data_IF_429804333179
#
_entry.id   IF_429804333179
#
_cell.length_a   1.000
_cell.length_b   1.000
_cell.length_c   1.000
_cell.angle_alpha   90.00
_cell.angle_beta   90.00
_cell.angle_gamma   90.00
#
_symmetry.space_group_name_H-M   'P 1'
#
loop_
_entity.id
_entity.type
_entity.pdbx_description
1 polymer ?
#
# COMPACT_ATOMS: atom_id res chain seq x y z
N UNK A 1 -6.39 9.55 -16.63
CA UNK A 1 -5.44 8.05 -16.10
C UNK A 1 -4.74 7.85 -16.23
N UNK A 2 -3.54 7.47 -15.39
CA UNK A 2 -1.81 7.23 -15.19
C UNK A 2 -1.51 6.37 -15.06
N UNK A 3 -0.28 5.62 -15.56
CA UNK A 3 0.21 4.31 -15.51
C UNK A 3 0.65 4.54 -14.10
N UNK A 4 0.65 3.08 -13.57
CA UNK A 4 0.85 2.84 -12.12
C UNK A 4 2.34 2.96 -11.89
N UNK A 5 3.41 3.78 -12.99
CA UNK A 5 4.59 4.21 -12.79
C UNK A 5 4.54 5.65 -12.30
N UNK A 6 3.45 6.43 -13.06
CA UNK A 6 2.95 7.92 -13.07
C UNK A 6 2.30 8.40 -11.93
N UNK A 7 2.23 7.38 -10.87
CA UNK A 7 1.07 7.63 -9.63
C UNK A 7 2.38 9.04 -9.07
N UNK A 8 1.48 9.94 -8.65
CA UNK A 8 1.93 10.91 -7.43
C UNK A 8 2.23 10.55 -6.55
N UNK A 9 2.99 10.35 -5.91
CA UNK A 9 3.53 9.88 -4.45
C UNK A 9 3.31 11.29 -3.72
N UNK A 10 2.54 11.39 -2.59
CA UNK A 10 2.76 12.60 -1.66
C UNK A 10 2.57 11.71 0.34
N UNK A 11 3.74 11.68 0.62
CA UNK A 11 3.67 10.31 1.48
C UNK A 11 3.73 11.13 3.08
N UNK A 12 2.91 12.45 3.43
CA UNK A 12 2.58 12.83 4.15
C UNK A 12 3.04 12.61 5.84
N UNK A 13 2.16 11.17 5.93
CA UNK A 13 2.45 10.69 7.13
C UNK A 13 3.82 9.87 7.43
N UNK A 14 4.53 9.72 6.37
CA UNK A 14 6.22 9.22 6.17
C UNK A 14 6.71 10.29 7.27
N UNK A 15 6.34 11.50 6.21
CA UNK A 15 6.95 12.92 6.88
C UNK A 15 7.02 12.83 8.44
N UNK A 16 5.83 12.71 8.81
CA UNK A 16 5.98 12.65 10.52
C UNK A 16 7.01 11.71 11.13
N UNK A 17 7.63 12.53 12.91
CA UNK A 17 8.37 12.12 13.20
C UNK A 17 8.58 10.54 13.57
N UNK A 18 9.55 9.81 13.70
CA UNK A 18 9.89 8.01 13.56
C UNK A 18 9.11 7.88 14.46
N UNK A 19 8.39 8.11 15.87
CA UNK A 19 7.73 7.76 17.17
C UNK A 19 6.28 7.31 16.87
N UNK A 20 5.95 7.88 15.44
CA UNK A 20 4.33 7.61 14.78
C UNK A 20 4.48 6.41 13.53
N UNK A 21 5.85 5.81 13.51
CA UNK A 21 6.03 4.51 12.21
C UNK A 21 7.28 4.30 12.31
N UNK A 22 7.42 3.52 11.86
CA UNK A 22 8.51 2.32 10.91
C UNK A 22 8.43 1.94 9.87
N UNK A 23 9.35 3.08 9.28
CA UNK A 23 9.73 2.09 7.77
C UNK A 23 9.84 0.80 7.19
N UNK A 24 9.31 0.35 6.73
CA UNK A 24 9.24 -1.33 6.56
C UNK A 24 9.10 -1.57 5.14
N UNK A 25 9.75 -2.80 4.11
CA UNK A 25 9.72 -3.12 3.14
C UNK A 25 8.74 -4.02 2.99
N UNK A 26 7.76 -4.03 1.94
CA UNK A 26 7.26 -5.40 2.08
C UNK A 26 7.77 -6.42 1.71
N UNK A 27 7.37 -7.97 2.32
CA UNK A 27 7.87 -8.97 2.00
C UNK A 27 6.64 -10.05 0.62
N UNK A 28 7.85 -10.07 -0.30
CA UNK A 28 7.17 -10.53 -1.82
C UNK A 28 6.46 -12.05 -1.46
N UNK A 29 5.09 -11.86 -2.28
CA UNK A 29 4.18 -13.22 -2.11
C UNK A 29 4.46 -14.01 -3.42
N UNK A 30 5.05 -15.20 -3.95
CA UNK A 30 5.43 -15.91 -4.02
C UNK A 30 4.19 -15.96 -5.58
N UNK A 31 4.65 -15.83 -6.67
CA UNK A 31 3.49 -16.39 -7.84
C UNK A 31 2.03 -15.69 -7.84
N UNK A 32 2.32 -14.38 -7.80
CA UNK A 32 1.09 -13.29 -7.02
C UNK A 32 0.36 -13.44 -8.83
N UNK A 33 -1.23 -13.55 -8.28
CA UNK A 33 -1.91 -13.51 -9.84
C UNK A 33 -3.13 -12.37 -9.51
N UNK A 34 -4.27 -11.72 -10.03
CA UNK A 34 -4.87 -10.93 -10.01
C UNK A 34 -5.94 -12.23 -9.70
N UNK A 35 -6.95 -11.25 -8.62
CA UNK A 35 -8.20 -12.26 -8.45
C UNK A 35 -9.20 -11.53 -9.02
N UNK A 36 -9.25 -9.89 -8.94
CA UNK A 36 -10.34 -9.75 -8.98
C UNK A 36 -9.99 -8.06 -8.77
N UNK A 37 -11.08 -6.93 -9.40
CA UNK A 37 -10.54 -5.64 -9.30
C UNK A 37 -11.70 -4.86 -9.59
N UNK A 38 -11.75 -3.98 -8.24
CA UNK A 38 -12.87 -2.95 -8.56
C UNK A 38 -12.49 -1.38 -9.36
N UNK A 39 -12.88 -1.24 -10.69
CA UNK A 39 -12.44 -0.45 -11.85
C UNK A 39 -13.21 1.20 -10.61
N UNK A 40 -14.17 1.33 -10.12
CA UNK A 40 -14.90 2.24 -9.51
C UNK A 40 -13.37 2.73 -8.49
N UNK A 41 -12.52 2.07 -7.91
CA UNK A 41 -11.67 2.25 -6.71
C UNK A 41 -10.23 2.59 -7.65
N UNK A 42 -10.44 1.73 -8.87
CA UNK A 42 -8.93 2.27 -9.64
C UNK A 42 -9.01 3.91 -10.02
N UNK A 43 -10.88 4.28 -9.97
CA UNK A 43 -11.12 5.37 -11.06
C UNK A 43 -10.66 6.57 -9.85
N UNK A 44 -10.67 6.16 -8.29
CA UNK A 44 -10.30 6.80 -7.02
C UNK A 44 -9.06 7.30 -7.31
N UNK A 45 -8.06 6.60 -7.84
CA UNK A 45 -7.04 6.74 -8.09
C UNK A 45 -6.23 7.15 -8.76
N UNK A 46 -7.27 7.71 -10.33
CA UNK A 46 -6.76 8.04 -11.60
C UNK A 46 -6.30 7.04 -12.50
N UNK A 47 -5.87 5.35 -11.93
CA UNK A 47 -5.66 4.15 -12.58
C UNK A 47 -5.99 4.23 -13.96
N UNK A 48 -5.47 4.07 -14.81
CA UNK A 48 -6.15 3.69 -16.27
C UNK A 48 -6.52 1.95 -16.24
N UNK A 49 -7.38 1.51 -17.18
CA UNK A 49 -8.07 0.41 -16.85
C UNK A 49 -7.17 -0.58 -17.43
N UNK A 50 -6.54 -0.14 -18.34
CA UNK A 50 -5.54 -1.17 -18.87
C UNK A 50 -4.74 -1.62 -18.22
N UNK A 51 -4.03 -1.05 -16.90
CA UNK A 51 -3.12 -1.84 -15.89
C UNK A 51 -3.41 -3.01 -15.41
N UNK A 52 -4.48 -3.32 -14.70
CA UNK A 52 -4.77 -4.46 -14.51
C UNK A 52 -4.89 -5.54 -15.41
N UNK A 53 -4.71 -5.48 -16.95
CA UNK A 53 -4.18 -6.31 -17.82
C UNK A 53 -2.75 -6.46 -18.02
N UNK A 54 -2.03 -5.81 -17.44
CA UNK A 54 -0.60 -6.29 -17.61
C UNK A 54 0.11 -7.03 -16.42
N UNK A 55 0.68 -8.29 -17.38
CA UNK A 55 1.32 -9.29 -16.27
C UNK A 55 1.88 -8.72 -14.78
N UNK A 56 2.47 -7.82 -14.93
CA UNK A 56 3.14 -7.28 -14.02
C UNK A 56 1.94 -6.77 -12.58
N UNK A 57 1.08 -6.06 -12.77
CA UNK A 57 0.30 -5.55 -11.96
C UNK A 57 0.46 -5.97 -10.32
N UNK A 58 -0.13 -7.77 -10.68
CA UNK A 58 0.09 -8.17 -9.40
C UNK A 58 1.34 -8.07 -8.63
N UNK A 59 2.57 -7.76 -9.31
CA UNK A 59 3.46 -7.91 -8.32
C UNK A 59 3.96 -6.63 -7.88
N UNK A 60 3.19 -5.28 -8.24
CA UNK A 60 2.79 -4.31 -7.48
C UNK A 60 2.17 -4.04 -6.29
N UNK A 61 1.29 -5.01 -6.15
CA UNK A 61 0.48 -5.38 -4.79
C UNK A 61 0.38 -6.15 -3.92
N UNK A 62 1.67 -7.36 -4.29
CA UNK A 62 2.11 -8.35 -3.83
C UNK A 62 3.26 -8.38 -2.92
N UNK A 63 3.50 -7.31 -3.11
CA UNK A 63 5.33 -6.86 -2.24
C UNK A 63 6.66 -7.32 -3.20
N UNK A 64 6.19 -7.73 -4.37
CA UNK A 64 7.35 -8.21 -5.14
C UNK A 64 8.25 -6.91 -5.74
N UNK A 65 7.15 -5.36 -6.18
CA UNK A 65 7.91 -4.65 -6.62
C UNK A 65 6.68 -3.36 -6.00
N UNK A 66 7.22 -2.34 -5.37
CA UNK A 66 7.49 -1.07 -5.24
C UNK A 66 6.39 0.41 -6.25
N UNK A 67 5.78 1.07 -6.02
CA UNK A 67 5.50 2.17 -7.03
C UNK A 67 6.62 3.22 -7.07
N UNK A 68 6.66 3.57 -7.61
CA UNK A 68 7.92 4.99 -7.89
C UNK A 68 7.05 5.47 -6.86
N UNK A 69 7.93 6.16 -6.39
CA UNK A 69 7.87 7.16 -5.15
C UNK A 69 7.20 6.94 -3.65
N UNK A 70 6.88 5.46 -3.84
CA UNK A 70 6.08 5.09 -2.27
C UNK A 70 7.57 5.04 -1.08
N UNK A 71 6.57 5.66 -0.09
CA UNK A 71 7.63 5.32 1.27
C UNK A 71 7.08 4.58 2.33
N UNK A 72 7.03 3.17 2.12
CA UNK A 72 6.43 2.01 2.76
C UNK A 72 6.62 2.06 4.19
N UNK A 73 5.33 2.03 5.32
CA UNK A 73 5.70 2.20 6.45
C UNK A 73 4.46 1.54 7.33
N UNK A 74 4.84 0.95 8.74
CA UNK A 74 3.97 0.50 9.59
C UNK A 74 3.75 1.64 10.69
N UNK A 75 2.36 1.77 10.93
CA UNK A 75 1.93 2.64 11.60
C UNK A 75 1.48 2.53 13.12
N UNK A 76 2.45 3.11 14.06
CA UNK A 76 2.52 2.93 15.62
C UNK A 76 0.83 3.39 16.15
N UNK A 77 0.31 2.49 17.09
CA UNK A 77 -1.40 2.91 17.35
C UNK A 77 -1.45 1.94 18.78
N UNK A 78 -2.40 1.92 19.59
CA UNK A 78 -3.05 1.14 20.66
C UNK A 78 -3.99 1.20 20.26
N UNK A 79 -5.19 0.59 21.89
CA UNK A 79 -6.60 0.29 21.79
C UNK A 79 -6.90 -0.55 22.67
N UNK A 80 -7.97 -0.50 23.08
CA UNK A 80 -9.07 -1.62 24.20
C UNK A 80 -9.25 -2.73 23.38
N UNK A 81 -8.98 -3.82 23.91
CA UNK A 81 -9.25 -5.04 23.23
C UNK A 81 -9.84 -5.47 24.32
N UNK A 82 -11.30 -6.12 24.25
CA UNK A 82 -12.28 -6.55 25.26
C UNK A 82 -12.87 -6.25 26.55
N UNK A 83 -12.41 -4.82 26.16
CA UNK A 83 -12.11 -3.86 27.40
C UNK A 83 -11.13 -3.62 28.06
N UNK A 84 -10.19 -4.03 27.87
CA UNK A 84 -8.97 -3.99 28.48
C UNK A 84 -8.12 -3.49 27.49
N UNK A 85 -7.01 -2.10 28.18
CA UNK A 85 -6.25 -1.38 27.33
C UNK A 85 -5.01 -2.01 26.76
N UNK A 86 -4.75 -2.15 25.44
CA UNK A 86 -3.47 -2.62 25.18
C UNK A 86 -2.18 -1.92 24.71
N UNK A 87 -0.83 -1.28 25.28
CA UNK A 87 -0.58 0.12 25.03
C UNK A 87 -0.26 0.02 24.17
N UNK A 88 0.02 -1.16 23.20
CA UNK A 88 0.60 -1.25 21.85
C UNK A 88 0.51 -2.78 20.87
N UNK A 89 0.03 -2.08 19.54
CA UNK A 89 -0.79 -3.01 18.83
C UNK A 89 0.66 -2.94 17.51
N UNK A 90 -0.10 -2.55 16.13
CA UNK A 90 0.91 -2.03 15.10
C UNK A 90 1.49 -0.90 15.61
#
# INVERSE_FOLDING_TARGET
>A
MAKLEQLNFQNTYAGLPDVFHERVKPTPFPHPYLVSVNPAAAELLDIDPTEWTRPEFAEYFSGAKLLPGSDPIAMLYSGHQFGHYVPQLG
#
